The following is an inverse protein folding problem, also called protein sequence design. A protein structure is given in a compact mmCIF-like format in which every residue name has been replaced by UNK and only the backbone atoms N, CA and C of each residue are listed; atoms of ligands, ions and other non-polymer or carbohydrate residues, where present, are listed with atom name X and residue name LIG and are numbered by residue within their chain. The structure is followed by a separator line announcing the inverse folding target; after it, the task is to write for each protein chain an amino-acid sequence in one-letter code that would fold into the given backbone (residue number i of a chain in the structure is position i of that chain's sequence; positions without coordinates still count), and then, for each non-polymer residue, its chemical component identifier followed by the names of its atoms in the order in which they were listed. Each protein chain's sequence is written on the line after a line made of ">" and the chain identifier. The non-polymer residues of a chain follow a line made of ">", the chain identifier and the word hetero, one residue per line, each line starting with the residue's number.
data_IF_183085329199
#
_entry.id   IF_183085329199
#
_cell.length_a   1.000
_cell.length_b   1.000
_cell.length_c   1.000
_cell.angle_alpha   90.00
_cell.angle_beta   90.00
_cell.angle_gamma   90.00
#
_symmetry.space_group_name_H-M   'P 1'
#
loop_
_entity.id
_entity.type
_entity.pdbx_description
1 polymer ?
#
# COMPACT_ATOMS: atom_id res chain seq x y z
N UNK A 1 -6.60 8.98 2.09
CA UNK A 1 -5.30 9.45 1.49
C UNK A 1 -4.64 10.42 2.38
N UNK A 2 -6.07 11.46 2.47
CA UNK A 2 -5.42 12.91 3.07
C UNK A 2 -4.25 12.60 4.36
N UNK A 3 -4.82 11.80 4.92
CA UNK A 3 -3.85 11.38 6.49
C UNK A 3 -2.36 11.61 5.79
N UNK A 4 -2.47 10.29 5.29
CA UNK A 4 -1.24 10.07 4.90
C UNK A 4 -0.11 11.47 4.09
N UNK A 5 -0.63 11.99 3.06
CA UNK A 5 -0.21 13.23 2.97
C UNK A 5 0.20 14.36 3.62
N UNK A 6 -0.63 14.34 5.06
CA UNK A 6 -0.56 15.20 5.88
C UNK A 6 0.69 14.83 6.74
N UNK A 7 1.04 13.56 6.72
CA UNK A 7 2.38 12.80 7.24
C UNK A 7 1.87 12.35 8.46
N UNK A 8 0.50 11.60 7.86
CA UNK A 8 0.28 10.98 9.66
C UNK A 8 0.84 9.23 9.03
N UNK A 9 1.83 8.45 10.06
CA UNK A 9 2.51 7.19 9.13
C UNK A 9 2.15 6.02 9.89
N UNK A 10 1.67 6.00 10.92
CA UNK A 10 1.03 5.18 11.88
C UNK A 10 -0.58 4.26 11.55
N UNK A 11 -0.93 3.32 11.60
CA UNK A 11 -2.01 3.19 12.08
C UNK A 11 -3.22 3.75 12.44
N UNK A 12 -2.34 3.69 13.67
CA UNK A 12 -3.01 4.73 14.96
C UNK A 12 -3.16 5.83 14.61
N UNK A 13 -2.40 7.13 14.01
CA UNK A 13 -2.33 7.93 13.84
C UNK A 13 -3.28 8.25 12.81
N UNK A 14 -3.76 7.43 11.77
CA UNK A 14 -4.26 7.23 10.44
C UNK A 14 -5.76 7.32 11.14
N UNK A 15 -6.04 6.20 11.86
CA UNK A 15 -7.30 5.63 11.96
C UNK A 15 -7.91 6.90 12.97
N UNK A 16 -7.17 7.54 13.90
CA UNK A 16 -7.66 8.21 14.61
C UNK A 16 -7.82 9.86 13.96
N UNK A 17 -6.76 10.62 12.69
CA UNK A 17 -7.72 11.96 11.97
C UNK A 17 -8.61 11.49 10.89
N UNK A 18 -8.67 10.25 10.58
CA UNK A 18 -10.02 9.75 9.45
C UNK A 18 -11.02 9.70 10.11
N UNK A 19 -11.33 9.25 11.71
CA UNK A 19 -11.97 8.52 12.11
C UNK A 19 -12.89 7.28 12.30
N UNK A 20 -11.83 6.64 11.12
CA UNK A 20 -12.13 4.89 10.90
C UNK A 20 -11.68 4.14 12.03
N UNK A 21 -12.27 3.14 11.93
CA UNK A 21 -12.06 1.99 13.23
C UNK A 21 -10.69 1.15 12.00
N UNK A 22 -9.70 1.56 13.18
CA UNK A 22 -8.28 0.60 13.12
C UNK A 22 -7.98 -0.35 11.84
N UNK A 23 -9.37 -1.31 12.30
CA UNK A 23 -9.86 -2.67 11.85
C UNK A 23 -9.92 -2.24 10.36
N UNK A 24 -11.04 -1.11 9.82
CA UNK A 24 -11.20 -1.37 8.66
C UNK A 24 -10.08 0.08 8.36
N UNK A 25 -9.15 0.82 8.83
CA UNK A 25 -8.19 1.70 8.33
C UNK A 25 -7.14 0.27 8.08
N UNK A 26 -6.88 -0.60 8.87
CA UNK A 26 -5.89 -1.83 8.64
C UNK A 26 -6.33 -2.29 7.47
N UNK A 27 -6.93 -2.81 6.95
CA UNK A 27 -7.60 -3.61 5.51
C UNK A 27 -7.62 -2.38 4.15
N UNK A 28 -7.97 -1.60 4.48
CA UNK A 28 -7.33 -0.14 3.46
C UNK A 28 -6.54 0.17 3.24
N UNK A 29 -5.45 -0.01 4.35
CA UNK A 29 -4.32 0.71 4.03
C UNK A 29 -3.46 -0.72 3.38
N UNK A 30 -3.73 -1.90 3.31
CA UNK A 30 -3.19 -3.19 3.11
C UNK A 30 -3.84 -3.33 1.60
N UNK A 31 -4.62 -3.30 1.17
CA UNK A 31 -5.10 -2.96 -0.24
C UNK A 31 -4.55 -2.00 -1.09
N UNK A 32 -4.16 -0.69 -0.80
CA UNK A 32 -3.54 -0.13 -0.98
C UNK A 32 -1.90 -0.34 -1.12
N UNK A 33 -1.79 -0.67 -0.08
CA UNK A 33 -0.09 -1.69 -0.20
C UNK A 33 0.11 -2.21 -1.24
N UNK A 34 -0.94 -3.20 -1.44
CA UNK A 34 -0.81 -4.53 -2.18
C UNK A 34 -1.19 -3.65 -4.12
N UNK A 35 -2.25 -2.45 -3.95
CA UNK A 35 -1.90 -1.92 -5.00
C UNK A 35 -0.78 -1.09 -5.58
N UNK A 36 0.10 -0.89 -4.74
CA UNK A 36 1.66 -0.61 -4.76
C UNK A 36 1.16 1.46 -4.81
N UNK A 37 -0.38 1.93 -3.89
CA UNK A 37 0.01 3.12 -3.72
C UNK A 37 0.36 3.82 -3.14
N UNK A 38 0.69 2.65 -1.49
CA UNK A 38 1.36 3.04 -0.63
C UNK A 38 2.91 1.99 -0.26
N UNK A 39 3.65 2.64 0.31
CA UNK A 39 4.97 1.66 1.26
C UNK A 39 4.21 1.75 2.49
N UNK A 40 4.90 0.25 2.81
CA UNK A 40 4.89 0.53 4.11
C UNK A 40 6.15 0.01 4.71
N UNK A 41 6.75 0.05 5.81
CA UNK A 41 8.06 0.10 6.39
C UNK A 41 8.07 -0.30 7.68
N UNK A 42 8.98 -1.45 8.42
CA UNK A 42 8.76 -1.93 9.21
C UNK A 42 9.88 -1.12 10.32
N UNK A 43 9.83 -0.35 11.19
CA UNK A 43 11.03 -0.13 12.28
C UNK A 43 10.90 -0.35 13.61
N UNK A 44 11.26 -0.18 14.47
CA UNK A 44 11.18 -0.86 15.91
C UNK A 44 9.74 -1.56 16.34
N UNK A 45 9.83 -2.26 15.54
CA UNK A 45 8.76 -3.33 15.89
C UNK A 45 7.34 -2.89 15.55
N UNK A 46 7.22 -1.50 14.54
CA UNK A 46 5.98 -0.68 14.35
C UNK A 46 6.10 -0.30 13.23
N UNK A 47 5.21 -0.04 12.28
CA UNK A 47 4.53 -0.14 10.80
C UNK A 47 4.29 1.44 10.75
N UNK A 48 4.91 1.71 9.40
CA UNK A 48 5.00 3.35 8.98
C UNK A 48 4.56 3.26 7.26
N UNK A 49 3.62 3.71 6.99
CA UNK A 49 2.92 4.52 5.55
C UNK A 49 3.26 5.50 5.06
N UNK A 50 4.02 5.35 4.13
CA UNK A 50 4.32 6.41 2.95
C UNK A 50 4.16 6.16 1.86
N UNK A 51 3.63 7.70 1.14
CA UNK A 51 3.10 7.25 -0.29
C UNK A 51 4.60 6.61 -1.57
N UNK A 52 3.80 5.64 -1.87
CA UNK A 52 4.87 4.93 -3.16
C UNK A 52 4.67 6.04 -3.92
N UNK A 53 5.30 7.18 -4.28
CA UNK A 53 5.36 7.99 -5.45
C UNK A 53 6.02 7.76 -6.49
N UNK A 54 6.82 6.16 -6.76
CA UNK A 54 8.15 5.85 -7.74
C UNK A 54 7.30 5.37 -8.62
N UNK A 55 6.23 4.65 -8.67
CA UNK A 55 5.99 3.47 -9.71
C UNK A 55 4.10 3.37 -9.90
N UNK A 56 3.92 4.36 -10.28
CA UNK A 56 2.35 4.74 -10.59
C UNK A 56 1.91 3.38 -12.12
N UNK A 57 3.16 3.59 -12.64
CA UNK A 57 2.77 2.44 -13.93
C UNK A 57 3.98 1.56 -14.14
N UNK A 58 4.51 1.30 -13.55
CA UNK A 58 5.88 0.58 -13.13
C UNK A 58 5.70 -1.13 -12.72
N UNK A 59 4.66 -1.01 -11.29
CA UNK A 59 4.51 -2.46 -10.72
C UNK A 59 3.04 -3.33 -11.67
N UNK A 60 2.28 -2.24 -12.23
CA UNK A 60 1.18 -3.27 -12.91
C UNK A 60 1.59 -3.54 -14.07
N UNK A 61 3.01 -2.56 -15.25
CA UNK A 61 3.56 -3.13 -16.14
C UNK A 61 4.04 -4.80 -15.64
N UNK A 62 4.91 -4.46 -14.58
CA UNK A 62 5.49 -6.07 -14.37
C UNK A 62 4.77 -7.24 -13.86
N UNK A 63 3.33 -7.15 -13.23
CA UNK A 63 2.42 -7.72 -12.55
C UNK A 63 1.87 -8.81 -13.50
N UNK A 64 1.23 -7.50 -14.89
CA UNK A 64 0.81 -8.21 -16.07
C UNK A 64 2.13 -9.12 -16.81
N UNK A 65 2.94 -8.54 -16.84
CA UNK A 65 3.96 -8.94 -17.79
C UNK A 65 4.84 -10.51 -17.01
N UNK A 66 4.65 -10.77 -15.45
CA UNK A 66 4.36 -11.74 -14.93
C UNK A 66 3.28 -12.63 -15.41
N UNK A 67 1.89 -12.71 -15.56
CA UNK A 67 0.65 -13.10 -15.93
C UNK A 67 1.21 -13.41 -16.71
N UNK A 68 1.64 -12.60 -17.90
CA UNK A 68 1.36 -13.06 -19.19
C UNK A 68 2.77 -14.32 -19.57
N UNK A 69 3.75 -14.50 -18.64
CA UNK A 69 4.38 -15.38 -18.92
C UNK A 69 3.84 -16.52 -18.73
N UNK A 70 3.49 -16.42 -17.28
CA UNK A 70 2.72 -17.82 -17.24
C UNK A 70 2.12 -18.23 -17.49
N UNK A 71 1.04 -17.67 -18.28
CA UNK A 71 0.37 -18.20 -19.51
C UNK A 71 1.21 -19.12 -20.73
N UNK A 72 2.16 -18.19 -21.22
CA UNK A 72 2.70 -18.56 -22.38
C UNK A 72 3.41 -20.04 -21.63
N UNK A 73 3.48 -19.76 -20.62
CA UNK A 73 4.52 -21.18 -20.07
C UNK A 73 3.59 -22.99 -20.02
N UNK A 74 2.43 -22.77 -19.60
CA UNK A 74 1.65 -23.94 -19.51
C UNK A 74 0.68 -24.22 -21.12
N UNK A 75 1.22 -24.02 -22.15
CA UNK A 75 0.92 -24.27 -23.46
C UNK A 75 2.11 -24.33 -24.73
#
# INVERSE_FOLDING_TARGET
>A
MEAIKRGYKTLTEISDFTGIPKSTTYRRLKKLTSLGYLQGTREYGRVYYDLNLGTRGISTKINKGIEEKIRNNEK
#
